data_IF_411679045165
#
_entry.id   IF_411679045165
#
_cell.length_a   1.000
_cell.length_b   1.000
_cell.length_c   1.000
_cell.angle_alpha   90.00
_cell.angle_beta   90.00
_cell.angle_gamma   90.00
#
_symmetry.space_group_name_H-M   'P 1'
#
loop_
_entity.id
_entity.type
_entity.pdbx_description
1 polymer ?
#
# COMPACT_ATOMS: atom_id res chain seq x y z
N UNK A 1 14.29 -3.88 -9.46
CA UNK A 1 13.82 -2.29 -9.28
C UNK A 1 12.49 -2.25 -10.47
N UNK A 2 11.45 -2.86 -9.42
CA UNK A 2 10.24 -2.01 -10.98
C UNK A 2 9.81 -0.78 -10.48
N UNK A 3 9.39 0.19 -11.25
CA UNK A 3 8.77 1.49 -10.91
C UNK A 3 7.34 1.30 -11.56
N UNK A 4 6.55 1.89 -10.99
CA UNK A 4 5.15 2.40 -11.70
C UNK A 4 4.86 3.74 -11.18
N UNK A 5 4.22 3.94 -12.49
CA UNK A 5 3.41 5.36 -12.58
C UNK A 5 2.47 5.58 -11.75
N UNK A 6 2.35 6.76 -10.52
CA UNK A 6 1.11 6.71 -10.21
C UNK A 6 -0.08 6.99 -11.15
N UNK A 7 -1.15 6.02 -10.53
CA UNK A 7 -2.48 7.00 -11.31
C UNK A 7 -3.59 6.88 -10.00
N UNK A 8 -5.10 6.98 -9.95
CA UNK A 8 -5.83 7.06 -9.27
C UNK A 8 -5.48 6.11 -8.26
N UNK A 9 -5.91 4.76 -9.12
CA UNK A 9 -6.86 3.75 -8.81
C UNK A 9 -5.16 2.81 -8.17
N UNK A 10 -3.83 2.98 -8.66
CA UNK A 10 -2.62 2.53 -8.06
C UNK A 10 -2.07 3.69 -6.35
N UNK A 11 -2.81 4.82 -6.51
CA UNK A 11 -2.64 5.58 -5.46
C UNK A 11 -3.83 5.16 -4.29
N UNK A 12 -4.83 4.73 -4.60
CA UNK A 12 -5.95 4.30 -3.31
C UNK A 12 -5.42 3.14 -3.35
N UNK A 13 -5.06 2.24 -3.66
CA UNK A 13 -4.71 0.91 -3.63
C UNK A 13 -3.61 1.02 -2.44
N UNK A 14 -2.28 1.94 -2.42
CA UNK A 14 -0.93 2.25 -1.87
C UNK A 14 -1.59 2.76 -0.45
N UNK A 15 -2.55 3.85 -0.72
CA UNK A 15 -3.42 4.64 0.12
C UNK A 15 -4.02 3.53 1.31
N UNK A 16 -4.62 2.68 1.15
CA UNK A 16 -5.51 1.64 1.59
C UNK A 16 -4.76 0.66 2.51
N UNK A 17 -3.26 0.43 1.69
CA UNK A 17 -2.24 -0.49 2.45
C UNK A 17 -1.61 0.57 3.20
N UNK A 18 -1.53 1.58 3.22
CA UNK A 18 -1.25 2.92 4.65
C UNK A 18 -2.57 2.47 5.35
N UNK A 19 -3.50 2.89 5.39
CA UNK A 19 -4.39 2.76 6.18
C UNK A 19 -4.23 1.49 6.86
N UNK A 20 -4.52 0.46 6.39
CA UNK A 20 -4.22 -0.85 6.79
C UNK A 20 -2.99 -0.97 8.27
N UNK A 21 -1.91 -0.36 7.65
CA UNK A 21 -0.69 -0.47 8.45
C UNK A 21 -0.76 0.49 9.52
N UNK A 22 -1.16 1.62 9.34
CA UNK A 22 -1.50 2.45 10.46
C UNK A 22 -2.50 1.60 11.56
N UNK A 23 -3.69 1.69 11.17
CA UNK A 23 -4.74 0.36 12.06
C UNK A 23 -4.42 -0.43 12.79
N UNK A 24 -3.65 -1.53 12.26
CA UNK A 24 -2.77 -2.72 12.73
C UNK A 24 -1.97 -1.92 13.54
N UNK A 25 -1.39 -1.00 13.25
CA UNK A 25 -0.05 -0.95 14.51
C UNK A 25 -0.41 0.23 15.67
N UNK A 26 -1.74 0.59 15.67
CA UNK A 26 -2.50 1.61 16.92
C UNK A 26 -3.31 0.33 17.07
N UNK A 27 -3.62 -0.56 16.97
CA UNK A 27 -4.17 -2.08 17.24
C UNK A 27 -3.53 -3.28 17.98
N UNK A 28 -2.62 -2.85 17.79
CA UNK A 28 -1.17 -3.73 18.47
C UNK A 28 -1.08 -3.47 20.16
N UNK A 29 -1.52 -2.07 20.14
CA UNK A 29 -1.00 -1.43 21.76
C UNK A 29 -2.20 -1.39 22.43
N UNK A 30 -3.44 -2.35 21.93
CA UNK A 30 -4.42 -2.54 22.53
C UNK A 30 -4.92 -3.60 22.89
N UNK A 31 -5.45 -4.46 24.38
CA UNK A 31 -5.36 -5.68 24.58
C UNK A 31 -6.81 -6.40 23.98
N UNK A 32 -6.61 -7.60 23.34
CA UNK A 32 -7.43 -8.24 22.64
C UNK A 32 -6.54 -8.38 21.12
N UNK A 33 -6.77 -7.47 20.75
CA UNK A 33 -5.97 -7.36 19.04
C UNK A 33 -4.78 -8.13 18.61
N UNK A 34 -4.49 -8.24 17.65
CA UNK A 34 -2.86 -8.69 17.33
C UNK A 34 -1.85 -8.21 17.99
N UNK A 35 -1.19 -8.63 18.26
CA UNK A 35 0.58 -8.09 18.87
C UNK A 35 1.17 -7.82 17.90
N UNK A 36 1.08 -8.20 16.28
CA UNK A 36 1.72 -8.69 15.24
C UNK A 36 1.29 -8.11 13.66
N UNK A 37 1.67 -6.36 13.89
CA UNK A 37 0.54 -5.36 12.86
C UNK A 37 1.68 -6.04 11.48
N UNK A 38 2.74 -6.46 11.38
CA UNK A 38 3.15 -7.26 10.09
C UNK A 38 2.39 -8.10 9.62
N UNK A 39 2.09 -8.82 10.41
CA UNK A 39 1.19 -10.27 10.13
C UNK A 39 0.25 -9.65 9.40
N UNK A 40 -1.03 -8.63 10.00
CA UNK A 40 -1.96 -8.53 10.01
C UNK A 40 -1.56 -7.64 8.35
N UNK A 41 -0.54 -6.91 8.17
CA UNK A 41 -0.58 -6.42 6.10
C UNK A 41 -0.58 -7.29 5.58
N UNK A 42 0.27 -8.38 5.88
CA UNK A 42 0.66 -9.36 5.18
C UNK A 42 -0.14 -10.00 4.53
N UNK A 43 -1.32 -10.60 5.69
CA UNK A 43 -2.32 -11.36 5.31
C UNK A 43 -3.40 -10.16 4.12
N UNK A 44 -3.32 -9.17 4.87
CA UNK A 44 -3.82 -8.44 3.95
C UNK A 44 -3.71 -8.43 2.34
N UNK A 45 -2.14 -7.83 2.17
CA UNK A 45 -1.88 -7.81 0.78
C UNK A 45 -1.64 -9.01 0.44
N UNK A 46 -1.76 -10.09 0.86
CA UNK A 46 -0.96 -11.62 0.32
C UNK A 46 -2.58 -12.19 0.09
N UNK A 47 -3.76 -12.15 0.80
CA UNK A 47 -4.72 -12.78 0.93
C UNK A 47 -6.33 -12.21 0.86
N UNK A 48 -6.35 -10.97 0.95
CA UNK A 48 -7.06 -9.93 0.82
C UNK A 48 -7.85 -9.09 -0.24
N UNK A 49 -6.47 -8.64 -0.87
CA UNK A 49 -6.35 -8.21 -2.21
C UNK A 49 -6.78 -9.19 -2.94
N UNK A 50 -7.77 -8.87 -4.08
CA UNK A 50 -7.36 -9.91 -5.38
C UNK A 50 -5.78 -9.76 -6.21
N UNK A 51 -6.15 -10.83 -6.74
CA UNK A 51 -4.66 -10.72 -7.93
C UNK A 51 -4.68 -10.12 -9.06
N UNK A 52 -6.41 -9.59 -9.78
CA UNK A 52 -6.75 -9.34 -10.70
C UNK A 52 -6.42 -7.47 -10.38
N UNK A 53 -7.00 -7.55 -9.23
CA UNK A 53 -6.47 -5.54 -8.87
C UNK A 53 -5.23 -5.60 -8.78
N UNK A 54 -4.29 -6.41 -7.92
CA UNK A 54 -2.79 -6.40 -8.03
C UNK A 54 -2.31 -6.32 -9.78
N UNK A 55 -2.78 -7.42 -10.67
CA UNK A 55 -2.21 -7.11 -11.78
C UNK A 55 -2.57 -5.40 -12.46
N UNK A 56 -3.68 -5.40 -12.33
CA UNK A 56 -4.25 -4.01 -13.09
C UNK A 56 -3.62 -2.86 -12.68
N UNK A 57 -3.25 -3.03 -10.97
CA UNK A 57 -2.76 -1.22 -10.58
C UNK A 57 -0.69 -1.07 -10.80
N UNK A 58 -0.50 -2.99 -11.68
CA UNK A 58 0.96 -2.95 -11.67
C UNK A 58 1.78 -3.76 -10.67
N UNK A 59 1.21 -3.86 -9.60
CA UNK A 59 2.04 -4.25 -8.58
C UNK A 59 2.27 -5.79 -8.52
N UNK A 60 3.26 -6.45 -7.73
CA UNK A 60 3.16 -7.80 -8.02
C UNK A 60 3.03 -8.40 -5.99
N UNK A 61 2.75 -9.01 -5.84
CA UNK A 61 2.63 -9.64 -4.80
C UNK A 61 3.60 -10.69 -3.82
N UNK A 62 4.40 -9.71 -3.75
CA UNK A 62 5.93 -10.34 -3.14
C UNK A 62 6.67 -9.75 -2.27
N UNK A 63 7.44 -9.97 -1.48
CA UNK A 63 7.85 -9.21 -0.24
C UNK A 63 8.66 -7.71 -0.53
N UNK A 64 9.34 -7.39 -1.85
CA UNK A 64 9.86 -6.43 -2.09
C UNK A 64 8.69 -5.44 -1.94
N UNK A 65 7.60 -5.66 -2.67
CA UNK A 65 6.44 -4.92 -2.95
C UNK A 65 6.36 -4.75 -1.13
N UNK A 66 6.06 -5.89 -0.72
CA UNK A 66 5.56 -5.43 0.95
C UNK A 66 6.19 -4.27 1.38
N UNK A 67 7.54 -4.68 1.46
CA UNK A 67 8.80 -3.89 2.22
C UNK A 67 8.39 -2.61 1.32
N UNK A 68 8.49 -2.56 0.19
CA UNK A 68 8.12 -1.13 -0.30
C UNK A 68 7.01 -0.18 -0.05
N UNK A 69 5.83 -1.07 -0.01
CA UNK A 69 4.70 -0.12 0.75
C UNK A 69 4.79 -0.04 2.72
N UNK A 70 5.56 -0.69 3.27
CA UNK A 70 5.84 -0.67 4.34
C UNK A 70 6.84 0.42 5.00
N UNK A 71 7.77 1.04 4.03
CA UNK A 71 8.62 1.80 4.10
C UNK A 71 7.81 3.14 3.24
N UNK A 72 7.46 3.05 2.04
CA UNK A 72 6.34 4.37 1.21
C UNK A 72 5.79 4.92 2.89
N UNK A 73 6.01 6.83 2.28
CA UNK A 73 5.64 7.54 3.10
C UNK A 73 4.51 8.39 1.91
N UNK A 74 3.46 8.31 2.09
CA UNK A 74 2.53 8.65 0.89
C UNK A 74 2.49 10.76 1.13
N UNK A 75 3.39 11.36 0.04
CA UNK A 75 3.21 12.98 0.23
C UNK A 75 2.17 13.30 0.44
N UNK A 76 1.32 14.32 0.87
CA UNK A 76 0.47 14.69 1.03
C UNK A 76 0.30 15.82 -0.72
N UNK A 77 0.67 15.92 -1.26
CA UNK A 77 1.47 16.12 -2.85
C UNK A 77 0.59 14.90 -3.89
N UNK A 78 0.43 13.71 -3.62
CA UNK A 78 -0.21 12.78 -4.25
C UNK A 78 -1.17 12.99 -3.54
N UNK A 79 -2.17 13.50 -2.63
CA UNK A 79 -3.52 13.38 -2.25
C UNK A 79 -4.32 14.33 -3.03
N UNK A 80 -3.10 15.21 -3.21
CA UNK A 80 -4.00 16.49 -3.76
C UNK A 80 -3.86 17.36 -4.83
N UNK A 81 -2.56 16.52 -5.52
CA UNK A 81 -2.05 16.44 -6.97
C UNK A 81 -3.88 16.16 -7.90
N UNK A 82 -3.88 16.66 -9.30
CA UNK A 82 -4.97 16.37 -10.36
C UNK A 82 -4.53 14.86 -10.54
N UNK A 83 -5.85 14.38 -10.68
CA UNK A 83 -6.06 13.22 -11.30
C UNK A 83 -4.71 12.88 -12.57
N UNK A 84 -5.10 14.04 -13.40
CA UNK A 84 -4.27 14.05 -14.47
C UNK A 84 -2.54 14.78 -14.69
N UNK A 85 -2.29 14.51 -13.69
CA UNK A 85 -0.58 15.15 -12.77
C UNK A 85 -0.24 14.29 -11.85
N UNK A 86 -0.98 13.13 -11.97
CA UNK A 86 -0.46 11.99 -10.90
C UNK A 86 0.57 10.83 -11.89
N UNK A 87 0.55 10.94 -12.93
CA UNK A 87 1.65 9.91 -13.73
C UNK A 87 3.08 10.89 -13.51
N UNK A 88 3.37 12.01 -13.22
CA UNK A 88 4.03 12.98 -12.77
C UNK A 88 4.79 12.33 -11.30
N UNK A 89 4.29 11.39 -10.71
CA UNK A 89 4.96 10.62 -9.69
C UNK A 89 5.16 9.02 -9.53
N UNK A 90 6.13 8.43 -8.94
CA UNK A 90 6.27 6.76 -9.29
C UNK A 90 6.48 6.43 -7.95
N UNK A 91 6.01 5.28 -7.38
CA UNK A 91 6.27 4.22 -6.68
C UNK A 91 7.60 2.90 -7.16
N UNK A 92 8.12 2.32 -6.37
CA UNK A 92 9.07 1.82 -6.64
C UNK A 92 9.64 0.57 -5.42
N UNK A 93 9.69 -0.47 -6.30
CA UNK A 93 9.70 -1.94 -5.84
C UNK A 93 10.85 -2.80 -6.46
#
# INVERSE_FOLDING_TARGET
>A
MTTLTLNEKLLTVLAALKAKQKLAVIECSIDGFSSDWRKVLKDYFFKQLSDELIEEVGLKKNEFCLMAVERLEIPEEWMFTKSTELDQFSFSY
#
